data_IF_231250576427
#
_entry.id   IF_231250576427
#
_cell.length_a   1.000
_cell.length_b   1.000
_cell.length_c   1.000
_cell.angle_alpha   90.00
_cell.angle_beta   90.00
_cell.angle_gamma   90.00
#
_symmetry.space_group_name_H-M   'P 1'
#
loop_
_entity.id
_entity.type
_entity.pdbx_description
1 polymer ?
#
# COMPACT_ATOMS: atom_id res chain seq x y z
N UNK A 1 -19.65 11.95 5.01
CA UNK A 1 -19.40 12.48 3.53
C UNK A 1 -18.32 11.51 3.39
N UNK A 2 -18.62 10.31 2.54
CA UNK A 2 -17.40 9.51 2.28
C UNK A 2 -16.20 9.81 1.04
N UNK A 3 -15.18 10.21 1.54
CA UNK A 3 -14.25 10.49 0.22
C UNK A 3 -13.92 9.34 -0.33
N UNK A 4 -14.52 9.41 -1.55
CA UNK A 4 -14.16 8.28 -2.81
C UNK A 4 -12.70 8.79 -3.20
N UNK A 5 -11.76 7.87 -2.79
CA UNK A 5 -10.70 8.30 -3.74
C UNK A 5 -10.39 7.42 -4.61
N UNK A 6 -10.25 8.20 -6.25
CA UNK A 6 -10.11 7.70 -7.09
C UNK A 6 -8.82 6.89 -7.67
N UNK A 7 -8.16 6.71 -6.62
CA UNK A 7 -7.02 6.46 -6.74
C UNK A 7 -6.13 5.99 -5.42
N UNK A 8 -5.59 4.20 -5.27
CA UNK A 8 -4.84 3.90 -4.23
C UNK A 8 -3.98 3.87 -4.73
N UNK A 9 -2.65 3.79 -3.83
CA UNK A 9 -1.24 3.45 -3.82
C UNK A 9 -0.89 2.72 -2.48
N UNK A 10 -0.97 0.79 -3.00
CA UNK A 10 -1.01 -0.10 -1.80
C UNK A 10 0.80 -0.21 -1.92
N UNK A 11 1.58 -0.13 -0.55
CA UNK A 11 2.96 -0.06 -0.27
C UNK A 11 3.42 -1.46 0.28
N UNK A 12 3.60 -2.33 -0.64
CA UNK A 12 4.41 -3.52 0.39
C UNK A 12 5.55 -3.65 1.03
N UNK A 13 5.90 -4.97 1.63
CA UNK A 13 6.90 -4.91 2.23
C UNK A 13 8.05 -5.69 1.17
N UNK A 14 7.98 -5.69 -0.11
CA UNK A 14 8.94 -6.68 -0.87
C UNK A 14 9.71 -5.45 -1.14
N UNK A 15 10.75 -6.13 -1.86
CA UNK A 15 12.01 -5.77 -2.57
C UNK A 15 11.47 -4.40 -3.52
N UNK A 16 12.25 -3.26 -3.70
CA UNK A 16 12.29 -2.11 -4.61
C UNK A 16 13.99 -1.95 -4.17
N UNK A 17 14.42 -2.27 -5.85
CA UNK A 17 15.75 -1.98 -5.86
C UNK A 17 15.96 -0.43 -6.44
N UNK A 18 15.04 0.40 -6.74
CA UNK A 18 15.53 1.75 -7.01
C UNK A 18 14.16 2.50 -6.40
N UNK A 19 13.91 3.16 -5.92
CA UNK A 19 13.42 3.83 -5.10
C UNK A 19 12.86 4.98 -6.00
N UNK A 20 13.89 5.78 -6.54
CA UNK A 20 14.27 6.87 -7.41
C UNK A 20 13.35 6.94 -8.67
N UNK A 21 13.38 5.60 -9.17
CA UNK A 21 12.55 5.10 -10.37
C UNK A 21 11.74 4.78 -10.30
N UNK A 22 10.70 3.94 -8.79
CA UNK A 22 9.84 4.04 -8.84
C UNK A 22 8.71 5.22 -8.12
N UNK A 23 9.14 6.28 -7.71
CA UNK A 23 9.01 7.62 -7.77
C UNK A 23 8.83 7.89 -8.93
N UNK A 24 9.77 8.00 -9.75
CA UNK A 24 9.28 8.90 -10.82
C UNK A 24 8.54 8.23 -11.79
N UNK A 25 7.94 6.62 -11.62
CA UNK A 25 7.43 6.03 -12.39
C UNK A 25 5.69 6.30 -11.55
N UNK A 26 5.66 6.40 -10.31
CA UNK A 26 4.58 6.95 -9.63
C UNK A 26 4.14 8.33 -10.46
N UNK A 27 4.65 9.06 -10.56
CA UNK A 27 4.42 10.62 -10.42
C UNK A 27 4.21 10.77 -12.50
N UNK A 28 4.85 9.98 -12.74
CA UNK A 28 4.76 9.89 -14.49
C UNK A 28 3.87 9.37 -15.34
N UNK A 29 3.91 7.71 -14.86
CA UNK A 29 3.09 6.64 -15.61
C UNK A 29 1.72 6.86 -14.47
N UNK A 30 2.01 7.17 -13.95
CA UNK A 30 0.58 6.81 -12.81
C UNK A 30 -0.41 8.36 -11.97
N UNK A 31 0.46 9.33 -12.51
CA UNK A 31 -0.06 10.36 -12.41
C UNK A 31 -0.32 10.90 -11.00
N UNK A 32 0.63 10.45 -10.13
CA UNK A 32 0.48 10.11 -8.86
C UNK A 32 0.84 11.63 -8.18
N UNK A 33 -0.03 12.49 -7.73
CA UNK A 33 0.23 13.36 -6.88
C UNK A 33 0.08 13.76 -5.59
N UNK A 34 1.19 14.48 -4.48
CA UNK A 34 0.99 14.60 -3.52
C UNK A 34 -0.40 15.43 -2.69
N UNK A 35 -0.60 16.50 -3.87
CA UNK A 35 -1.71 17.25 -3.31
C UNK A 35 -2.87 16.79 -4.16
N UNK A 36 -3.07 15.82 -4.51
CA UNK A 36 -4.34 15.03 -5.08
C UNK A 36 -4.88 14.21 -4.11
N UNK A 37 -6.06 13.82 -4.49
CA UNK A 37 -6.94 12.48 -3.44
C UNK A 37 -6.20 10.88 -4.26
N UNK A 38 -5.07 11.13 -4.15
CA UNK A 38 -4.49 10.08 -3.95
C UNK A 38 -4.06 9.16 -2.51
N UNK A 39 -4.86 7.89 -1.99
CA UNK A 39 -4.42 7.35 -0.61
C UNK A 39 -3.55 6.75 -0.78
N UNK A 40 -2.30 6.67 -0.07
CA UNK A 40 -1.63 5.69 0.37
C UNK A 40 -1.51 4.74 1.92
N UNK A 41 -1.62 3.32 1.20
CA UNK A 41 -1.84 2.65 2.06
C UNK A 41 -0.64 1.67 2.22
N UNK A 42 0.29 1.94 3.36
CA UNK A 42 1.36 0.89 3.81
C UNK A 42 0.84 0.03 4.27
N UNK A 43 1.35 -1.26 3.62
CA UNK A 43 1.48 -2.81 4.57
C UNK A 43 2.28 -3.21 5.34
N UNK A 44 2.85 -3.69 6.19
CA UNK A 44 3.30 -4.12 7.36
C UNK A 44 5.16 -3.17 6.90
N UNK A 45 6.09 -3.58 7.05
CA UNK A 45 7.50 -2.92 6.62
C UNK A 45 7.41 -1.71 5.53
N UNK A 46 5.59 -1.90 4.48
CA UNK A 46 6.17 -1.28 3.51
C UNK A 46 5.93 0.41 4.02
N UNK A 47 5.67 0.53 5.26
CA UNK A 47 5.90 1.78 5.70
C UNK A 47 7.08 2.41 5.69
N UNK A 48 8.16 1.93 5.87
CA UNK A 48 9.54 2.18 5.13
C UNK A 48 9.79 2.78 4.18
N UNK A 49 9.21 1.21 2.91
CA UNK A 49 9.32 1.87 1.49
C UNK A 49 8.77 2.96 1.38
N UNK A 50 7.72 3.63 1.97
CA UNK A 50 6.83 5.22 1.86
C UNK A 50 7.95 5.68 2.38
N UNK A 51 8.69 5.60 3.25
CA UNK A 51 9.55 6.71 3.51
C UNK A 51 10.88 6.93 2.51
N UNK A 52 11.50 5.74 2.12
CA UNK A 52 12.39 5.51 1.18
C UNK A 52 12.11 6.39 -0.13
N UNK A 53 11.06 6.48 -0.19
CA UNK A 53 10.33 7.44 -1.62
C UNK A 53 10.30 8.08 -1.12
N UNK A 54 10.36 8.84 -0.15
CA UNK A 54 10.00 10.12 0.32
C UNK A 54 8.14 10.56 0.38
N UNK A 55 7.72 9.53 0.58
CA UNK A 55 6.24 9.02 0.73
C UNK A 55 6.08 9.21 1.84
N UNK A 56 4.15 9.49 2.74
CA UNK A 56 4.29 9.49 4.18
C UNK A 56 2.28 8.18 3.87
N UNK A 57 2.48 7.52 4.51
CA UNK A 57 1.37 6.25 4.03
C UNK A 57 -0.22 7.54 4.90
N UNK A 58 -1.24 7.54 4.36
CA UNK A 58 -2.21 7.69 5.08
C UNK A 58 -2.90 6.71 6.11
N UNK A 59 -2.52 5.28 5.60
CA UNK A 59 -3.10 4.30 6.42
C UNK A 59 -2.15 3.38 6.50
N UNK A 60 -1.75 2.88 7.77
CA UNK A 60 -0.53 1.53 7.53
C UNK A 60 -1.61 0.04 8.46
N UNK A 61 -1.65 -0.84 7.27
CA UNK A 61 -2.63 -2.11 7.79
C UNK A 61 -1.33 -3.03 7.95
N UNK A 62 -1.50 -4.10 9.06
CA UNK A 62 -0.82 -5.31 9.33
C UNK A 62 -0.72 -5.63 11.03
N UNK A 63 -0.16 -6.50 11.15
CA UNK A 63 0.44 -7.00 12.74
C UNK A 63 0.99 -5.81 13.46
N UNK A 64 1.35 -5.03 13.10
CA UNK A 64 2.22 -3.92 13.82
C UNK A 64 3.48 -4.31 14.94
N UNK A 65 3.06 -5.77 14.90
CA UNK A 65 4.50 -5.93 15.48
C UNK A 65 5.84 -6.25 15.02
N UNK A 66 5.24 -6.32 13.36
CA UNK A 66 6.94 -6.11 12.68
C UNK A 66 7.31 -4.42 12.49
N UNK A 67 6.56 -3.49 12.97
CA UNK A 67 7.13 -2.01 12.73
C UNK A 67 7.17 -1.28 14.64
N UNK A 68 8.67 -0.80 14.11
CA UNK A 68 9.96 -0.38 14.56
C UNK A 68 9.29 0.86 15.39
N UNK A 69 9.43 1.17 16.72
CA UNK A 69 8.83 2.71 16.93
C UNK A 69 9.61 3.71 16.60
N UNK A 70 10.91 3.82 16.04
CA UNK A 70 11.49 4.43 15.19
C UNK A 70 10.97 5.06 14.02
N UNK A 71 10.30 4.00 13.30
CA UNK A 71 9.63 3.86 12.19
C UNK A 71 8.30 4.68 12.04
N UNK A 72 7.47 4.40 13.14
CA UNK A 72 6.25 4.93 13.81
C UNK A 72 6.64 6.22 14.19
N UNK A 73 7.20 6.76 14.54
CA UNK A 73 8.04 7.95 14.97
C UNK A 73 8.10 9.50 13.77
N UNK A 74 9.13 8.50 12.99
CA UNK A 74 9.70 8.99 11.33
C UNK A 74 8.52 8.96 10.98
N UNK A 75 7.53 8.24 10.51
CA UNK A 75 5.95 8.51 9.58
C UNK A 75 5.22 9.99 10.63
N UNK A 76 5.28 9.38 11.85
CA UNK A 76 4.12 10.55 12.44
C UNK A 76 4.54 12.03 12.70
N UNK A 77 5.99 12.26 12.38
CA UNK A 77 7.05 13.45 13.16
C UNK A 77 5.93 14.32 12.16
N UNK A 78 5.05 13.77 10.42
CA UNK A 78 4.82 14.98 10.08
C UNK A 78 3.98 15.24 10.54
N UNK A 79 2.79 16.61 10.40
CA UNK A 79 1.56 17.11 10.50
C UNK A 79 0.50 16.46 10.04
N UNK A 80 0.85 15.33 9.46
CA UNK A 80 -0.52 14.26 9.01
C UNK A 80 -0.88 13.57 9.88
N UNK A 81 -1.98 13.01 9.88
CA UNK A 81 -2.54 11.94 11.19
C UNK A 81 -2.24 10.89 10.52
N UNK A 82 -1.91 9.82 10.93
CA UNK A 82 -1.90 8.22 9.99
C UNK A 82 -2.67 7.13 10.79
N UNK A 83 -3.37 6.41 10.10
CA UNK A 83 -4.73 5.70 10.55
C UNK A 83 -3.97 4.28 10.52
N UNK A 84 -3.91 4.18 11.63
CA UNK A 84 -3.49 2.50 11.84
C UNK A 84 -4.77 1.05 12.06
N UNK A 85 -4.36 0.29 11.27
CA UNK A 85 -5.66 -0.64 11.20
C UNK A 85 -5.08 -2.32 11.09
N UNK A 86 -4.80 -3.02 12.49
CA UNK A 86 -4.81 -4.10 12.40
C UNK A 86 -5.01 -5.23 12.00
N UNK A 87 -4.39 -6.33 11.56
CA UNK A 87 -4.79 -7.74 11.14
C UNK A 87 -5.43 -8.09 11.98
N UNK A 88 -6.48 -9.07 11.48
CA UNK A 88 -7.46 -10.07 12.78
C UNK A 88 -6.81 -11.09 12.64
N UNK A 89 -5.63 -12.13 13.53
CA UNK A 89 -4.65 -13.51 13.14
C UNK A 89 -5.53 -14.37 13.13
N UNK A 90 -6.78 -14.07 13.47
CA UNK A 90 -7.85 -15.81 13.07
C UNK A 90 -8.27 -15.29 11.84
N UNK A 91 -8.19 -14.66 10.18
CA UNK A 91 -8.49 -14.46 9.45
C UNK A 91 -7.88 -14.52 8.30
N UNK A 92 -8.15 -15.59 7.52
CA UNK A 92 -7.18 -16.43 6.16
C UNK A 92 -7.10 -15.19 4.93
N UNK A 93 -7.46 -13.92 5.27
CA UNK A 93 -6.49 -12.92 4.50
C UNK A 93 -5.20 -12.41 4.39
N UNK A 94 -4.37 -11.87 3.62
CA UNK A 94 -2.94 -11.67 3.71
C UNK A 94 -3.54 -9.34 4.36
N UNK A 95 -2.16 -9.50 4.82
CA UNK A 95 -2.51 -7.77 5.14
C UNK A 95 -2.26 -7.20 3.18
N UNK A 96 -1.76 -7.56 2.99
CA UNK A 96 -2.45 -6.99 1.47
C UNK A 96 -3.29 -7.00 0.56
N UNK A 97 -4.40 -8.10 0.69
CA UNK A 97 -5.56 -8.62 0.57
C UNK A 97 -6.45 -7.50 0.93
N UNK A 98 -6.29 -7.62 2.49
CA UNK A 98 -7.08 -6.85 3.59
C UNK A 98 -6.53 -5.30 2.99
N UNK A 99 -6.04 -4.80 2.29
CA UNK A 99 -5.57 -3.62 1.93
C UNK A 99 -6.07 -3.68 0.64
N UNK A 100 -6.18 -4.30 -0.05
CA UNK A 100 -6.81 -4.21 -1.84
C UNK A 100 -8.23 -4.11 -1.23
N UNK A 101 -9.13 -4.98 -0.29
CA UNK A 101 -10.14 -4.98 0.19
C UNK A 101 -10.52 -3.76 0.98
N UNK A 102 -9.37 -3.23 1.76
CA UNK A 102 -10.12 -1.65 2.63
C UNK A 102 -10.09 -1.12 1.27
N UNK A 103 -9.32 -0.75 0.30
CA UNK A 103 -9.31 0.44 -1.32
C UNK A 103 -10.66 0.43 -1.30
N UNK A 104 -10.85 -1.10 -2.33
CA UNK A 104 -12.53 -1.35 -2.65
C UNK A 104 -13.17 -0.56 -2.44
N UNK A 105 -13.16 -0.96 -1.01
CA UNK A 105 -14.75 -0.47 0.23
C UNK A 105 -14.77 0.80 0.14
N UNK A 106 -13.80 1.79 0.17
CA UNK A 106 -13.67 3.28 -0.27
C UNK A 106 -13.78 3.74 -1.36
N UNK A 107 -14.21 2.61 -2.29
CA UNK A 107 -14.44 3.28 -4.12
C UNK A 107 -13.24 3.33 -4.79
N UNK A 108 -12.51 2.58 -4.68
CA UNK A 108 -11.49 2.91 -5.34
C UNK A 108 -11.69 2.22 -6.56
N UNK A 109 -11.58 3.13 -7.79
CA UNK A 109 -11.06 2.76 -8.92
C UNK A 109 -9.87 2.42 -9.73
N UNK A 110 -8.94 2.64 -9.38
CA UNK A 110 -7.59 2.28 -9.65
C UNK A 110 -6.74 1.76 -8.26
N UNK A 111 -6.36 1.00 -8.06
CA UNK A 111 -5.03 0.39 -7.12
C UNK A 111 -3.94 -0.01 -7.72
N UNK A 112 -2.80 0.74 -7.17
CA UNK A 112 -1.66 -0.05 -7.56
C UNK A 112 -0.69 -0.41 -6.18
N UNK A 113 -0.34 -1.84 -6.14
CA UNK A 113 0.42 -2.65 -5.76
C UNK A 113 1.94 -2.42 -5.92
N UNK A 114 2.61 -1.49 -5.36
CA UNK A 114 4.09 -0.98 -5.24
C UNK A 114 4.93 -1.90 -4.36
N UNK A 115 6.18 -2.57 -5.04
CA UNK A 115 7.15 -3.95 -3.94
C UNK A 115 6.20 -5.09 -3.79
N UNK A 116 5.62 -5.71 -4.41
CA UNK A 116 4.83 -6.72 -4.31
C UNK A 116 5.41 -7.94 -4.52
N UNK A 117 6.87 -8.26 -5.06
CA UNK A 117 7.92 -9.01 -5.04
C UNK A 117 8.85 -9.09 -4.26
N UNK A 118 9.64 -9.95 -3.25
CA UNK A 118 10.52 -10.64 -2.76
C UNK A 118 11.34 -11.75 -2.51
N UNK A 119 11.90 -11.95 -1.43
CA UNK A 119 12.89 -13.45 -1.19
C UNK A 119 11.81 -14.37 -0.91
N UNK A 120 10.22 -14.38 -0.22
CA UNK A 120 8.88 -15.17 0.06
C UNK A 120 7.86 -14.91 -1.68
N UNK A 121 8.38 -16.19 -2.23
CA UNK A 121 7.84 -16.53 -3.47
C UNK A 121 6.60 -16.76 -3.43
N UNK A 122 5.93 -17.37 -2.55
CA UNK A 122 4.52 -17.57 -1.80
C UNK A 122 3.71 -16.31 -1.64
N UNK A 123 4.58 -14.95 -0.69
CA UNK A 123 3.95 -14.30 -0.92
C UNK A 123 3.89 -13.34 -2.07
N UNK A 124 4.94 -13.34 -3.06
CA UNK A 124 4.52 -13.17 -4.35
C UNK A 124 3.13 -13.61 -5.35
N UNK A 125 3.51 -14.51 -5.23
CA UNK A 125 2.13 -15.42 -5.62
C UNK A 125 1.15 -15.01 -5.07
N UNK A 126 0.91 -14.90 -4.18
CA UNK A 126 -0.12 -14.58 -3.24
C UNK A 126 -0.82 -12.84 -3.99
N UNK A 127 0.29 -12.16 -3.86
CA UNK A 127 0.16 -11.00 -4.68
C UNK A 127 -0.45 -10.76 -6.12
N UNK A 128 0.17 -11.87 -6.68
CA UNK A 128 -0.04 -11.81 -8.35
C UNK A 128 -1.62 -12.25 -8.22
N UNK A 129 -1.90 -13.34 -7.66
CA UNK A 129 -3.60 -13.61 -7.52
C UNK A 129 -4.48 -12.56 -7.25
N UNK A 130 -3.89 -11.69 -6.59
CA UNK A 130 -5.29 -10.57 -6.29
C UNK A 130 -5.35 -9.80 -7.48
N UNK A 131 -4.55 -9.86 -8.76
CA UNK A 131 -5.11 -9.20 -9.79
C UNK A 131 -6.36 -9.92 -10.20
N UNK A 132 -6.77 -11.60 -10.19
CA UNK A 132 -7.48 -11.97 -10.83
C UNK A 132 -8.63 -12.48 -8.97
N UNK A 133 -8.60 -11.62 -8.18
CA UNK A 133 -9.39 -12.08 -6.96
C UNK A 133 -10.68 -11.24 -7.52
N UNK A 134 -11.63 -11.84 -7.12
CA UNK A 134 -13.13 -10.68 -6.92
C UNK A 134 -13.08 -9.43 -6.34
N UNK A 135 -12.51 -9.38 -5.82
CA UNK A 135 -11.96 -7.36 -5.57
C UNK A 135 -11.60 -6.49 -6.23
N UNK A 136 -10.72 -7.45 -7.53
CA UNK A 136 -10.86 -6.88 -8.87
C UNK A 136 -11.41 -6.67 -9.91
N UNK A 137 -12.67 -6.99 -9.46
CA UNK A 137 -13.88 -6.65 -10.86
C UNK A 137 -13.87 -5.34 -11.06
N UNK A 138 -14.04 -4.43 -9.99
CA UNK A 138 -14.25 -3.45 -9.63
C UNK A 138 -13.73 -1.93 -10.40
N UNK A 139 -12.33 -2.48 -9.89
CA UNK A 139 -11.04 -1.63 -9.97
C UNK A 139 -9.88 -2.10 -11.25
N UNK A 140 -8.81 -1.29 -11.29
CA UNK A 140 -7.85 -1.45 -11.94
C UNK A 140 -7.05 -1.74 -11.39
N UNK A 141 -6.44 -3.12 -10.81
CA UNK A 141 -5.30 -3.42 -10.03
C UNK A 141 -4.05 -3.60 -10.62
N UNK A 142 -2.36 -2.46 -10.52
CA UNK A 142 -1.86 -3.04 -11.34
C UNK A 142 -0.43 -3.21 -9.75
N UNK A 143 0.89 -4.22 -10.78
CA UNK A 143 1.25 -4.78 -9.74
C UNK A 143 2.93 -3.46 -10.34
N UNK A 144 3.82 -2.92 -9.02
CA UNK A 144 4.57 -2.25 -10.07
C UNK A 144 5.88 -2.26 -8.98
N UNK A 145 6.79 -3.10 -9.53
CA UNK A 145 8.00 -4.06 -9.02
C UNK A 145 9.08 -3.59 -9.26
#
# INVERSE_FOLDING_TARGET
>A
MQIKFGKVIIVTNGIIKDYSLIYERLTKDYKFDRNASTLIIAVDGGAQNCLNMRLVPDIVIGDMDSITLKLIESITSGKKPIKFINSIPEKDESDTQLAVDYAVGLGAKRILIVGAAGDRIDHTLANLFLLASPSAENSDIRILT
#
